data_IF_911171923285
#
_entry.id   IF_911171923285
#
_cell.length_a   1.000
_cell.length_b   1.000
_cell.length_c   1.000
_cell.angle_alpha   90.00
_cell.angle_beta   90.00
_cell.angle_gamma   90.00
#
_symmetry.space_group_name_H-M   'P 1'
#
loop_
_entity.id
_entity.type
_entity.pdbx_description
1 polymer ?
#
# COMPACT_ATOMS: atom_id res chain seq x y z
N UNK A 1 29.72 8.36 -9.28
CA UNK A 1 28.56 8.27 -9.88
C UNK A 1 27.91 7.01 -9.61
N UNK A 2 27.09 6.87 -8.24
CA UNK A 2 26.40 6.13 -7.49
C UNK A 2 25.28 5.93 -6.45
N UNK A 3 25.23 7.47 -6.38
CA UNK A 3 24.02 7.95 -5.43
C UNK A 3 22.44 8.09 -5.66
N UNK A 4 22.39 7.79 -6.73
CA UNK A 4 20.78 8.11 -7.03
C UNK A 4 20.02 6.68 -7.06
N UNK A 5 20.55 5.31 -7.52
CA UNK A 5 20.05 4.65 -7.11
C UNK A 5 19.42 3.89 -5.90
N UNK A 6 20.01 4.57 -4.89
CA UNK A 6 19.66 3.93 -3.14
C UNK A 6 18.71 4.28 -2.55
N UNK A 7 17.63 5.31 -3.27
CA UNK A 7 16.51 6.48 -2.75
C UNK A 7 15.51 5.96 -3.40
N UNK A 8 15.16 5.05 -4.18
CA UNK A 8 13.86 4.64 -5.00
C UNK A 8 13.63 2.99 -4.77
N UNK A 9 13.58 3.00 -3.49
CA UNK A 9 12.33 1.67 -2.53
C UNK A 9 11.17 2.53 -2.70
N UNK A 10 10.15 2.47 -3.12
CA UNK A 10 9.15 2.43 -3.35
C UNK A 10 8.27 0.93 -2.37
N UNK A 11 8.36 0.69 -1.08
CA UNK A 11 8.13 0.02 -0.64
C UNK A 11 6.68 1.03 -0.08
N UNK A 12 5.78 1.35 -1.17
CA UNK A 12 4.43 2.36 -0.45
C UNK A 12 3.13 1.24 -1.21
N UNK A 13 2.84 0.61 -0.07
CA UNK A 13 1.34 0.06 0.20
C UNK A 13 0.41 0.71 -0.23
N UNK A 14 -0.30 0.24 -1.72
CA UNK A 14 -0.42 0.83 -2.88
C UNK A 14 -1.52 1.83 -2.59
N UNK A 15 -1.59 3.43 -2.00
CA UNK A 15 -2.40 4.36 -2.28
C UNK A 15 -2.05 5.20 -1.21
N UNK A 16 -1.35 5.23 0.12
CA UNK A 16 -1.01 6.43 0.75
C UNK A 16 0.52 7.09 0.66
N UNK A 17 0.32 8.70 0.02
CA UNK A 17 0.91 9.57 0.23
C UNK A 17 1.39 9.86 1.22
N UNK A 18 2.47 9.15 1.71
CA UNK A 18 3.09 10.19 3.53
C UNK A 18 4.17 10.46 3.17
N UNK A 19 4.48 11.42 4.01
CA UNK A 19 6.06 11.45 3.85
C UNK A 19 6.43 10.77 5.13
N UNK A 20 7.00 9.58 4.97
CA UNK A 20 7.82 8.97 5.38
C UNK A 20 9.39 9.00 6.06
N UNK A 21 9.35 9.08 6.91
CA UNK A 21 11.06 8.62 7.15
C UNK A 21 11.85 7.74 7.16
N UNK A 22 12.60 7.52 6.04
CA UNK A 22 13.24 6.42 5.74
C UNK A 22 14.40 6.26 6.59
N UNK A 23 14.31 4.91 7.56
CA UNK A 23 15.85 4.79 7.81
C UNK A 23 16.29 3.29 7.02
N UNK A 24 17.34 3.53 6.61
CA UNK A 24 18.39 2.27 6.06
C UNK A 24 19.21 1.87 6.74
N UNK A 25 19.97 -0.04 6.90
CA UNK A 25 20.75 -0.50 7.40
C UNK A 25 20.46 -0.83 9.19
N UNK A 26 19.04 -1.93 9.58
CA UNK A 26 19.61 -2.26 10.87
C UNK A 26 20.01 -3.83 10.95
N UNK A 27 20.14 -4.42 9.90
CA UNK A 27 21.25 -5.69 9.91
C UNK A 27 21.90 -6.07 8.74
N UNK A 28 23.17 -6.01 8.95
CA UNK A 28 24.04 -6.30 7.99
C UNK A 28 24.63 -7.68 7.92
N UNK A 29 24.03 -8.86 6.81
CA UNK A 29 23.98 -9.72 6.44
C UNK A 29 24.95 -9.28 5.16
N UNK A 30 25.61 -10.46 4.52
CA UNK A 30 26.67 -10.46 3.44
C UNK A 30 25.44 -10.13 1.76
N UNK A 31 24.37 -10.73 2.51
CA UNK A 31 23.20 -10.58 1.05
C UNK A 31 21.56 -10.24 1.41
N UNK A 32 21.86 -9.48 2.39
CA UNK A 32 20.13 -9.14 2.72
C UNK A 32 20.71 -7.26 3.10
N UNK A 33 19.86 -6.23 2.53
CA UNK A 33 19.45 -5.39 3.33
C UNK A 33 18.66 -4.85 3.95
N UNK A 34 18.55 -4.28 4.67
CA UNK A 34 16.66 -3.94 5.59
C UNK A 34 16.80 -2.47 5.33
N UNK A 35 14.88 -1.96 4.86
CA UNK A 35 14.58 -0.76 4.96
C UNK A 35 13.68 -0.60 5.75
N UNK A 36 13.47 0.79 6.26
CA UNK A 36 12.06 0.98 7.31
C UNK A 36 12.05 2.60 7.05
N UNK A 37 10.22 2.50 7.62
CA UNK A 37 9.39 4.01 7.69
C UNK A 37 8.62 4.11 8.48
N UNK A 38 8.74 5.51 8.92
CA UNK A 38 7.40 5.70 9.87
C UNK A 38 6.68 6.68 9.39
N UNK A 39 5.26 6.59 9.22
CA UNK A 39 4.54 7.92 9.22
C UNK A 39 3.37 8.73 9.79
N UNK A 40 3.02 9.38 9.88
CA UNK A 40 1.78 9.75 10.28
C UNK A 40 1.16 10.17 9.44
N UNK A 41 -0.57 9.93 9.88
CA UNK A 41 -1.30 10.64 8.49
C UNK A 41 -2.60 11.23 9.83
N UNK A 42 -3.08 12.46 8.87
CA UNK A 42 -4.67 12.61 9.65
C UNK A 42 -5.60 12.17 9.65
N UNK A 43 -5.83 11.49 8.07
CA UNK A 43 -6.80 9.71 8.19
C UNK A 43 -5.90 8.92 7.16
N UNK A 44 -5.64 7.75 8.01
CA UNK A 44 -4.55 6.85 6.82
C UNK A 44 -6.68 6.17 5.40
N UNK A 45 -6.16 6.57 4.24
CA UNK A 45 -7.26 6.26 3.26
C UNK A 45 -6.13 4.66 2.52
N UNK A 46 -7.23 3.66 2.73
CA UNK A 46 -6.56 2.80 1.54
C UNK A 46 -7.73 3.03 0.19
N UNK A 47 -6.83 2.75 -0.76
CA UNK A 47 -7.96 2.80 -1.78
C UNK A 47 -9.39 3.71 -1.90
N UNK A 48 -8.85 4.84 -1.41
CA UNK A 48 -10.17 5.96 -1.49
C UNK A 48 -10.74 5.90 -0.12
N UNK A 49 -10.93 4.70 0.79
CA UNK A 49 -11.48 4.60 1.99
C UNK A 49 -10.44 4.79 2.97
N UNK A 50 -11.42 5.66 3.55
CA UNK A 50 -10.89 5.86 5.06
C UNK A 50 -10.77 4.68 5.77
N UNK A 51 -9.81 4.28 6.85
CA UNK A 51 -9.56 3.17 8.03
C UNK A 51 -9.45 3.74 9.16
N UNK A 52 -8.92 4.67 8.89
CA UNK A 52 -9.14 5.23 10.61
C UNK A 52 -10.59 6.52 10.97
N UNK A 53 -11.47 6.00 10.23
CA UNK A 53 -12.85 7.45 9.77
C UNK A 53 -12.31 8.97 10.30
N UNK A 54 -11.52 9.13 9.47
CA UNK A 54 -10.78 10.37 9.65
C UNK A 54 -9.99 11.04 10.84
N UNK A 55 -9.69 9.74 11.58
CA UNK A 55 -8.76 10.55 12.72
C UNK A 55 -7.16 9.83 12.37
N UNK A 56 -6.37 10.41 13.25
CA UNK A 56 -4.96 10.16 12.92
C UNK A 56 -4.39 8.89 12.93
N UNK A 57 -3.43 8.23 12.25
CA UNK A 57 -2.80 7.39 12.11
C UNK A 57 -1.23 6.97 12.21
N UNK A 58 -0.77 6.32 13.15
CA UNK A 58 0.38 6.01 12.45
C UNK A 58 0.65 4.84 12.40
N UNK A 59 1.85 5.02 11.05
CA UNK A 59 2.10 3.88 9.93
C UNK A 59 3.67 3.38 10.04
N UNK A 60 4.13 2.15 10.29
CA UNK A 60 5.60 1.48 10.53
C UNK A 60 5.27 0.43 9.04
N UNK A 61 6.46 0.72 8.57
CA UNK A 61 6.95 -0.50 7.66
C UNK A 61 8.37 -1.33 7.70
N UNK A 62 8.97 -2.05 7.23
CA UNK A 62 10.13 -2.72 7.60
C UNK A 62 10.38 -3.70 6.40
N UNK A 63 10.91 -3.80 5.34
CA UNK A 63 11.53 -4.67 4.03
C UNK A 63 12.65 -4.96 4.75
N UNK A 64 13.24 -6.67 4.10
CA UNK A 64 14.06 -7.56 4.11
C UNK A 64 14.26 -7.44 2.66
N UNK A 65 15.54 -7.04 1.87
CA UNK A 65 15.98 -7.63 0.70
C UNK A 65 16.67 -8.27 0.49
N UNK A 66 16.55 -9.62 0.02
CA UNK A 66 18.10 -10.15 -0.55
C UNK A 66 18.33 -10.08 -1.97
N UNK A 67 19.73 -9.78 -2.25
CA UNK A 67 20.67 -9.51 -3.20
C UNK A 67 19.63 -10.31 -4.86
N UNK A 68 19.48 -11.18 -4.66
CA UNK A 68 19.04 -11.68 -6.11
C UNK A 68 17.15 -11.26 -5.90
N UNK A 69 16.62 -10.47 -5.82
CA UNK A 69 15.63 -9.52 -5.61
C UNK A 69 14.39 -9.84 -4.53
N UNK A 70 14.31 -10.70 -4.48
CA UNK A 70 13.62 -11.34 -3.52
C UNK A 70 13.54 -10.63 -2.09
N UNK A 71 12.47 -9.97 -1.25
CA UNK A 71 11.89 -9.50 -0.85
C UNK A 71 10.86 -9.84 0.59
N UNK A 72 11.05 -9.70 1.82
CA UNK A 72 10.28 -9.72 3.27
C UNK A 72 9.68 -8.32 3.44
N UNK A 73 8.44 -7.90 3.63
CA UNK A 73 8.08 -6.84 4.01
C UNK A 73 6.36 -6.98 5.37
N UNK A 74 6.93 -6.35 6.13
CA UNK A 74 6.11 -6.16 7.18
C UNK A 74 5.53 -4.57 7.30
N UNK A 75 4.10 -4.40 7.09
CA UNK A 75 3.14 -2.73 6.84
C UNK A 75 2.50 -3.19 8.41
N UNK A 76 2.58 -1.61 9.16
CA UNK A 76 1.06 -2.30 10.37
C UNK A 76 0.82 -0.62 10.38
N UNK A 77 -0.93 -0.64 10.94
CA UNK A 77 -1.36 0.69 10.99
C UNK A 77 -2.41 0.57 12.23
N UNK A 78 -2.41 1.78 13.14
CA UNK A 78 -3.86 1.89 13.37
C UNK A 78 -5.12 1.93 12.63
N UNK A 79 -6.29 1.31 13.04
CA UNK A 79 -7.44 1.55 11.96
C UNK A 79 -8.45 1.60 13.48
N UNK A 80 -9.88 2.56 12.87
CA UNK A 80 -11.01 2.65 13.15
C UNK A 80 -11.89 1.29 12.96
N UNK A 81 -12.15 0.37 14.37
CA UNK A 81 -13.51 -0.34 13.70
C UNK A 81 -14.85 0.77 13.98
N UNK A 82 -15.64 0.26 13.43
CA UNK A 82 -17.14 0.49 14.21
C UNK A 82 -17.43 0.48 15.34
N UNK A 83 -17.20 1.23 16.22
CA UNK A 83 -17.69 1.20 17.85
C UNK A 83 -16.13 0.00 18.53
N UNK A 84 -15.15 0.30 18.06
CA UNK A 84 -14.10 0.06 18.93
C UNK A 84 -12.63 0.77 18.98
N UNK A 85 -12.11 0.74 20.15
CA UNK A 85 -11.17 1.92 19.96
C UNK A 85 -9.98 1.65 19.81
N UNK A 86 -10.09 0.24 19.51
CA UNK A 86 -8.41 -0.39 19.64
C UNK A 86 -8.42 -1.44 18.43
N UNK A 87 -7.76 -0.99 17.36
CA UNK A 87 -7.88 -2.25 16.36
C UNK A 87 -6.63 -1.63 15.43
N UNK A 88 -6.21 -2.30 14.77
CA UNK A 88 -5.05 -2.68 13.68
C UNK A 88 -4.95 -3.37 12.89
N UNK A 89 -4.56 -2.49 11.43
CA UNK A 89 -4.18 -3.87 10.49
C UNK A 89 -2.48 -3.96 10.57
N UNK A 90 -2.24 -5.24 10.16
CA UNK A 90 -0.81 -5.86 9.77
C UNK A 90 -0.58 -6.42 8.47
N UNK A 91 -0.08 -6.38 7.85
CA UNK A 91 0.48 -6.62 6.56
C UNK A 91 1.86 -7.55 6.24
N UNK A 92 1.87 -8.45 5.47
CA UNK A 92 2.94 -9.17 5.50
C UNK A 92 2.60 -9.45 3.86
N UNK A 93 3.99 -9.22 3.54
CA UNK A 93 4.35 -9.03 1.89
C UNK A 93 5.79 -10.16 1.74
N UNK A 94 5.81 -11.01 0.22
CA UNK A 94 6.70 -11.32 0.07
C UNK A 94 6.53 -11.23 -1.78
N UNK A 95 7.88 -11.11 -2.05
CA UNK A 95 8.03 -10.31 -3.48
C UNK A 95 9.12 -10.78 -4.10
N UNK A 96 9.12 -9.61 -5.03
CA UNK A 96 10.55 -10.24 -6.13
C UNK A 96 10.74 -8.91 -6.88
N UNK A 97 11.58 -8.40 -7.42
CA UNK A 97 11.94 -7.17 -7.97
C UNK A 97 13.11 -7.18 -8.59
N UNK A 98 13.00 -7.14 -9.99
CA UNK A 98 14.02 -7.02 -11.11
C UNK A 98 13.82 -6.02 -11.91
N UNK A 99 15.08 -5.60 -12.63
CA UNK A 99 14.75 -4.99 -13.48
C UNK A 99 14.67 -5.67 -14.90
N UNK A 100 13.82 -5.32 -15.71
CA UNK A 100 12.64 -5.81 -16.73
C UNK A 100 13.38 -5.02 -17.94
N UNK A 101 14.60 -5.49 -18.57
CA UNK A 101 15.00 -4.35 -20.36
C UNK A 101 13.82 -5.11 -20.92
N UNK A 102 13.00 -4.05 -21.57
CA UNK A 102 11.91 -3.83 -22.63
C UNK A 102 12.68 -3.47 -24.08
N UNK A 103 13.66 -2.67 -23.86
CA UNK A 103 14.31 -1.92 -25.25
C UNK A 103 16.05 -2.05 -24.98
N UNK A 104 16.93 -1.30 -25.70
CA UNK A 104 17.85 -1.14 -25.29
C UNK A 104 17.79 0.41 -24.23
N UNK A 105 16.90 1.68 -24.23
CA UNK A 105 17.05 2.32 -23.67
C UNK A 105 15.77 2.32 -22.40
N UNK A 106 14.96 0.91 -22.88
CA UNK A 106 14.27 1.00 -21.37
C UNK A 106 14.29 0.24 -20.36
N UNK A 107 14.21 0.24 -19.12
CA UNK A 107 14.64 -0.96 -18.38
C UNK A 107 13.78 -0.60 -17.37
N UNK A 108 12.69 -0.73 -17.02
CA UNK A 108 11.77 -0.87 -16.13
C UNK A 108 11.91 -1.62 -15.04
N UNK A 109 11.85 -1.25 -13.50
CA UNK A 109 11.79 -2.23 -12.60
C UNK A 109 10.09 -2.99 -12.36
N UNK A 110 10.36 -4.32 -13.01
CA UNK A 110 9.39 -5.27 -12.73
C UNK A 110 9.26 -5.72 -10.95
N UNK A 111 8.37 -5.06 -10.32
CA UNK A 111 7.75 -6.07 -8.87
C UNK A 111 6.75 -6.84 -8.94
N UNK A 112 6.43 -8.14 -8.83
CA UNK A 112 5.94 -8.96 -8.32
C UNK A 112 5.61 -9.47 -7.34
N UNK A 113 4.65 -9.83 -6.45
CA UNK A 113 4.62 -10.21 -4.94
C UNK A 113 2.84 -10.76 -4.68
N UNK A 114 2.81 -10.96 -3.12
CA UNK A 114 1.94 -11.64 -2.12
C UNK A 114 1.88 -10.70 -1.25
N UNK A 115 0.63 -10.17 -1.25
CA UNK A 115 0.14 -9.81 0.06
C UNK A 115 -0.85 -10.72 1.61
N UNK A 116 -0.54 -10.66 2.47
CA UNK A 116 -1.91 -10.98 3.77
C UNK A 116 -1.77 -9.81 4.19
N UNK A 117 -3.12 -9.44 4.14
CA UNK A 117 -3.74 -8.18 4.84
C UNK A 117 -4.48 -8.94 5.87
N UNK A 118 -4.34 -8.64 7.28
CA UNK A 118 -4.22 -9.08 8.29
C UNK A 118 -5.19 -8.42 9.65
N UNK A 119 -6.10 -8.15 10.01
CA UNK A 119 -7.01 -7.09 11.06
C UNK A 119 -6.98 -7.80 12.27
N UNK A 120 -6.65 -6.74 13.16
CA UNK A 120 -6.83 -7.40 14.75
C UNK A 120 -7.86 -6.29 15.37
N UNK A 121 -8.18 -6.81 16.93
CA UNK A 121 -9.14 -6.02 17.62
C UNK A 121 -10.26 -5.57 17.17
N UNK A 122 -10.71 -5.94 15.68
CA UNK A 122 -12.04 -5.51 15.29
C UNK A 122 -13.27 -6.21 15.96
N UNK A 123 -12.77 -8.01 16.58
CA UNK A 123 -13.57 -8.45 17.15
C UNK A 123 -13.64 -9.70 16.27
N UNK A 124 -12.47 -10.18 15.46
CA UNK A 124 -12.26 -10.95 14.26
C UNK A 124 -13.15 -11.13 13.46
N UNK A 125 -14.05 -10.13 13.11
CA UNK A 125 -15.22 -10.40 12.59
C UNK A 125 -15.31 -8.58 11.93
N UNK A 126 -15.23 -8.31 10.41
CA UNK A 126 -15.97 -7.41 9.62
C UNK A 126 -17.25 -7.18 10.04
N UNK A 127 -18.32 -6.28 9.45
CA UNK A 127 -19.32 -6.03 9.89
C UNK A 127 -20.01 -7.22 8.68
N UNK A 128 -20.66 -8.00 9.06
CA UNK A 128 -21.64 -9.10 8.93
C UNK A 128 -20.88 -10.96 9.39
N UNK A 129 -20.05 -10.59 10.72
CA UNK A 129 -19.64 -11.77 11.06
C UNK A 129 -18.43 -12.49 10.54
N UNK A 130 -17.82 -11.81 9.39
CA UNK A 130 -16.93 -12.93 8.95
C UNK A 130 -15.53 -12.22 8.73
N UNK A 131 -14.82 -12.79 8.46
CA UNK A 131 -13.06 -12.61 8.78
C UNK A 131 -12.73 -11.33 7.73
N UNK A 132 -12.29 -10.32 8.22
CA UNK A 132 -11.77 -9.17 7.34
C UNK A 132 -10.52 -9.63 6.80
N UNK A 133 -9.76 -10.49 6.81
CA UNK A 133 -7.83 -11.27 6.17
C UNK A 133 -8.62 -11.25 5.42
N UNK A 134 -7.53 -11.22 4.28
CA UNK A 134 -7.87 -11.60 2.32
C UNK A 134 -6.22 -11.16 2.51
N UNK A 135 -6.37 -11.80 1.23
CA UNK A 135 -4.91 -11.95 0.57
C UNK A 135 -4.89 -11.56 -0.85
N UNK A 136 -3.90 -11.06 -1.57
CA UNK A 136 -3.88 -10.13 -2.86
C UNK A 136 -2.62 -10.65 -3.55
N UNK A 137 -2.22 -10.85 -4.71
CA UNK A 137 -1.29 -11.01 -5.36
C UNK A 137 -1.09 -9.82 -6.32
N UNK A 138 0.07 -9.14 -6.45
CA UNK A 138 -0.07 -7.92 -7.17
C UNK A 138 1.26 -8.09 -8.82
N UNK A 139 1.50 -7.32 -9.77
CA UNK A 139 2.32 -6.92 -10.27
C UNK A 139 2.61 -5.69 -10.78
N UNK A 140 3.86 -4.99 -10.66
CA UNK A 140 4.21 -3.37 -11.23
C UNK A 140 5.39 -3.19 -12.08
N UNK A 141 5.35 -2.47 -12.88
CA UNK A 141 6.40 -1.73 -13.37
C UNK A 141 6.33 -0.51 -12.85
N UNK A 142 7.60 -0.02 -12.76
CA UNK A 142 7.86 1.31 -12.46
C UNK A 142 9.03 1.88 -13.06
N UNK A 143 9.05 2.70 -14.07
CA UNK A 143 9.67 3.53 -14.96
C UNK A 143 10.29 5.15 -13.97
N UNK A 144 11.77 4.59 -14.24
CA UNK A 144 12.27 5.80 -13.49
C UNK A 144 12.84 6.87 -14.81
N UNK A 145 13.06 8.08 -14.11
CA UNK A 145 13.35 9.21 -15.38
C UNK A 145 12.63 9.31 -16.42
N UNK A 146 10.86 8.92 -16.17
CA UNK A 146 10.43 8.98 -17.48
C UNK A 146 9.60 10.32 -18.13
N UNK A 147 10.14 11.67 -17.12
CA UNK A 147 9.34 12.88 -18.10
C UNK A 147 10.59 13.80 -17.50
N UNK A 148 10.96 13.75 -15.98
CA UNK A 148 11.89 14.70 -15.41
C UNK A 148 13.02 13.72 -14.47
N UNK A 149 13.88 14.36 -14.61
CA UNK A 149 15.35 13.59 -13.76
C UNK A 149 14.65 13.61 -12.32
N UNK A 150 14.71 12.32 -11.96
CA UNK A 150 14.56 12.24 -10.35
C UNK A 150 12.97 11.88 -10.47
N UNK A 151 12.21 11.43 -11.20
CA UNK A 151 10.92 10.84 -11.33
C UNK A 151 10.69 9.70 -11.57
N UNK A 152 9.51 9.28 -11.12
CA UNK A 152 8.96 7.98 -11.42
C UNK A 152 7.87 7.78 -11.74
N UNK A 153 7.38 6.75 -12.41
CA UNK A 153 5.86 6.51 -12.92
C UNK A 153 5.94 5.23 -13.20
N UNK A 154 4.56 4.94 -12.42
CA UNK A 154 4.47 3.13 -12.07
C UNK A 154 2.87 2.64 -12.08
N UNK A 155 2.87 1.76 -13.10
CA UNK A 155 1.53 1.00 -13.29
C UNK A 155 1.29 -0.49 -12.43
N UNK A 156 0.04 -0.43 -12.03
CA UNK A 156 0.29 -1.75 -11.22
C UNK A 156 -1.04 -2.61 -11.52
N UNK A 157 -1.24 -3.75 -11.23
CA UNK A 157 -2.66 -4.60 -11.44
C UNK A 157 -2.51 -5.75 -9.82
N UNK A 158 -3.62 -5.39 -8.71
CA UNK A 158 -3.62 -6.23 -8.16
C UNK A 158 -5.22 -7.36 -8.02
N UNK A 159 -5.07 -8.38 -7.72
CA UNK A 159 -6.19 -9.54 -7.68
C UNK A 159 -5.81 -10.13 -6.04
N UNK A 160 -7.28 -10.19 -5.82
CA UNK A 160 -7.82 -11.26 -4.51
C UNK A 160 -9.00 -12.21 -5.28
N UNK A 161 -8.79 -13.37 -5.03
CA UNK A 161 -9.74 -14.14 -5.12
C UNK A 161 -10.93 -14.40 -4.33
N UNK A 162 -10.78 -14.01 -2.90
CA UNK A 162 -11.40 -13.59 -2.01
C UNK A 162 -11.08 -12.60 -0.74
N UNK A 163 -11.77 -11.05 -1.39
CA UNK A 163 -11.37 -10.02 -1.19
C UNK A 163 -12.06 -9.72 0.67
N UNK A 164 -11.75 -8.44 1.22
CA UNK A 164 -12.22 -8.32 2.58
C UNK A 164 -13.80 -8.78 2.68
N UNK A 165 -13.84 -9.51 4.31
CA UNK A 165 -15.55 -9.77 4.36
C UNK A 165 -15.42 -10.90 3.31
N UNK A 166 -15.00 -11.67 2.28
CA UNK A 166 -15.09 -12.75 2.16
C UNK A 166 -16.06 -11.97 0.58
N UNK A 167 -16.02 -10.90 0.18
CA UNK A 167 -16.58 -10.31 -1.00
C UNK A 167 -16.28 -11.24 -2.26
N UNK A 168 -15.86 -12.26 -2.32
CA UNK A 168 -15.71 -12.51 -3.90
C UNK A 168 -14.46 -11.09 -5.00
N UNK A 169 -13.99 -12.13 -6.15
CA UNK A 169 -13.30 -11.65 -6.64
C UNK A 169 -13.31 -10.15 -6.78
N UNK A 170 -11.45 -9.79 -6.41
CA UNK A 170 -11.98 -8.00 -6.96
C UNK A 170 -10.27 -7.86 -7.48
N UNK A 171 -10.43 -6.73 -8.20
CA UNK A 171 -9.47 -6.25 -9.05
C UNK A 171 -9.35 -4.86 -8.90
N UNK A 172 -7.85 -4.27 -8.86
CA UNK A 172 -6.94 -2.69 -8.59
C UNK A 172 -6.29 -2.55 -9.77
N UNK A 173 -6.55 -1.58 -10.03
CA UNK A 173 -5.63 -0.55 -11.18
C UNK A 173 -5.09 0.76 -10.83
N UNK A 174 -4.12 0.79 -11.13
CA UNK A 174 -3.50 2.18 -10.72
C UNK A 174 -2.03 2.74 -11.14
N UNK A 175 -2.26 3.66 -11.55
CA UNK A 175 -1.03 4.37 -11.97
C UNK A 175 -0.46 5.42 -10.73
N UNK A 176 0.82 5.40 -10.33
CA UNK A 176 1.35 6.71 -9.66
C UNK A 176 2.63 7.30 -10.34
N UNK A 177 2.62 8.40 -9.58
CA UNK A 177 3.31 9.64 -10.79
C UNK A 177 4.14 10.00 -9.18
N UNK A 178 5.41 10.11 -9.50
CA UNK A 178 6.06 10.78 -8.15
C UNK A 178 7.36 11.95 -9.28
N UNK A 179 7.85 13.09 -8.74
CA UNK A 179 8.23 13.91 -8.94
C UNK A 179 9.05 14.75 -7.65
N UNK A 180 10.65 15.28 -7.52
CA UNK A 180 11.34 16.46 -7.29
C UNK A 180 10.83 17.52 -7.71
N UNK A 181 10.62 18.22 -6.28
CA UNK A 181 10.33 19.62 -7.10
C UNK A 181 11.54 20.42 -6.83
N UNK A 182 12.34 20.18 -7.90
CA UNK A 182 13.88 20.79 -7.73
C UNK A 182 14.48 20.09 -6.70
N UNK A 183 15.51 20.68 -6.23
CA UNK A 183 16.70 20.70 -5.10
C UNK A 183 16.21 21.09 -3.70
N UNK A 184 14.63 21.70 -3.60
CA UNK A 184 14.17 21.66 -2.47
C UNK A 184 13.81 21.03 -1.18
N UNK A 185 13.95 19.80 -1.85
CA UNK A 185 13.53 18.48 -0.86
C UNK A 185 12.38 18.16 -0.88
N UNK A 186 11.22 19.15 -1.26
CA UNK A 186 9.75 18.61 -1.50
C UNK A 186 9.77 17.42 -3.10
N UNK A 187 8.44 16.67 -2.91
CA UNK A 187 8.00 15.84 -3.88
C UNK A 187 6.28 16.55 -4.11
N UNK A 188 6.66 15.87 -5.53
CA UNK A 188 4.61 15.66 -5.66
C UNK A 188 4.54 14.49 -6.03
N UNK A 189 3.23 13.94 -5.58
CA UNK A 189 2.65 12.87 -5.95
C UNK A 189 1.42 12.54 -6.28
N UNK A 190 1.00 12.05 -7.17
CA UNK A 190 -0.01 12.29 -7.99
C UNK A 190 -0.58 10.15 -8.08
N UNK A 191 -1.68 9.86 -8.16
CA UNK A 191 -2.19 8.84 -8.12
C UNK A 191 -3.80 8.78 -8.73
N UNK A 192 -3.65 7.84 -9.59
CA UNK A 192 -5.17 7.42 -10.15
C UNK A 192 -5.28 6.15 -9.92
N UNK A 193 -6.66 5.69 -9.48
CA UNK A 193 -6.33 3.87 -9.09
C UNK A 193 -8.44 3.85 -9.37
N UNK A 194 -8.43 2.73 -10.02
CA UNK A 194 -9.67 1.70 -10.42
C UNK A 194 -9.44 0.36 -9.44
N UNK A 195 -11.51 0.51 -8.64
CA UNK A 195 -11.53 -0.89 -8.21
C UNK A 195 -12.53 -1.60 -8.76
N UNK A 196 -12.13 -2.61 -8.82
CA UNK A 196 -13.89 -3.46 -9.23
C UNK A 196 -14.16 -4.59 -8.81
N UNK A 197 -14.92 -4.64 -7.95
CA UNK A 197 -15.63 -5.62 -6.86
C UNK A 197 -16.44 -6.11 -7.73
N UNK A 198 -16.78 -7.50 -7.76
CA UNK A 198 -17.20 -8.23 -7.84
C UNK A 198 -18.12 -8.40 -7.25
N UNK A 199 -18.69 -8.46 -6.03
CA UNK A 199 -19.48 -7.88 -5.29
C UNK A 199 -19.95 -6.84 -5.13
N UNK A 200 -21.33 -6.47 -5.60
CA UNK A 200 -22.23 -5.24 -5.48
C UNK A 200 -22.14 -4.24 -4.42
N UNK A 201 -22.15 -5.14 -2.94
CA UNK A 201 -22.34 -4.61 -1.40
C UNK A 201 -21.02 -3.78 -1.26
N UNK A 202 -19.66 -3.95 -1.77
CA UNK A 202 -18.94 -3.46 -1.60
C UNK A 202 -18.71 -2.17 -2.81
N UNK A 203 -19.22 -1.65 -3.83
CA UNK A 203 -20.02 -0.82 -4.06
C UNK A 203 -20.07 0.84 -3.88
N UNK A 204 -20.52 0.64 -2.70
CA UNK A 204 -22.37 1.23 -2.08
C UNK A 204 -21.90 1.60 -1.04
N UNK A 205 -21.27 2.00 -0.28
CA UNK A 205 -20.73 2.91 1.14
C UNK A 205 -20.50 4.64 0.47
N UNK A 206 -21.47 5.17 -0.14
CA UNK A 206 -21.11 6.64 -0.15
C UNK A 206 -20.83 6.84 1.72
N UNK A 207 -20.28 8.07 1.60
CA UNK A 207 -19.78 8.38 3.22
C UNK A 207 -20.97 9.18 3.59
N UNK A 208 -22.18 8.53 3.68
CA UNK A 208 -22.92 9.53 4.19
C UNK A 208 -23.72 9.13 5.39
N UNK A 209 -23.09 9.49 6.65
CA UNK A 209 -24.17 9.98 7.44
C UNK A 209 -24.97 8.74 8.25
N UNK A 210 -24.90 8.49 9.32
CA UNK A 210 -25.85 8.21 10.45
C UNK A 210 -27.06 8.03 10.57
N UNK A 211 -27.64 6.55 9.89
CA UNK A 211 -29.31 6.85 10.03
C UNK A 211 -29.76 6.66 11.54
N UNK A 212 -30.53 8.27 11.88
CA UNK A 212 -30.44 7.55 13.41
C UNK A 212 -32.08 6.79 13.40
N UNK A 213 -31.82 5.66 14.40
CA UNK A 213 -32.75 4.64 14.75
C UNK A 213 -34.21 5.44 15.44
N UNK A 214 -35.18 4.85 14.28
CA UNK A 214 -36.58 5.53 14.21
C UNK A 214 -37.27 4.45 15.26
N UNK A 215 -36.99 4.95 16.04
CA UNK A 215 -38.10 4.17 17.35
C UNK A 215 -39.43 5.12 16.94
N UNK A 216 -40.81 4.03 16.67
CA UNK A 216 -41.73 4.17 16.32
C UNK A 216 -42.24 3.55 17.51
N UNK A 217 -43.87 4.43 17.78
CA UNK A 217 -44.02 4.50 18.87
C UNK A 217 -44.97 2.74 19.13
#
# INVERSE_FOLDING_TARGET
MNAVLKTLMVCGAMGSAVVSAHAADVLSSANISTSGSVAMATDYRFRGISQTSNNPAVQGAITLTHQSGVYLGLWGSNIASVGKSNSAEMDATIGYTTALPLSASVTPTLDVGYIRYGYFGTGDSAPGNKQPDYNEVFGKLTFADSIVKGDSLAGSVTYSNEYFNHSDQFWNVNANYSAPIADTGFGFVGSVGYNKFKDKAMRLRPSTRSRPMRIGP
#
